data_IF_960248565910
#
_entry.id   IF_960248565910
#
_cell.length_a   1.000
_cell.length_b   1.000
_cell.length_c   1.000
_cell.angle_alpha   90.00
_cell.angle_beta   90.00
_cell.angle_gamma   90.00
#
_symmetry.space_group_name_H-M   'P 1'
#
loop_
_entity.id
_entity.type
_entity.pdbx_description
1 polymer ?
#
# COMPACT_ATOMS: atom_id res chain seq x y z
N UNK A 1 32.50 -0.38 6.30
CA UNK A 1 31.09 -0.31 6.56
C UNK A 1 30.19 0.90 5.33
N UNK A 2 29.51 0.08 4.67
CA UNK A 2 29.33 0.77 3.19
C UNK A 2 28.03 2.06 3.63
N UNK A 3 28.16 3.40 3.85
CA UNK A 3 27.39 3.62 4.10
C UNK A 3 26.36 4.31 3.30
N UNK A 4 25.02 3.94 3.86
CA UNK A 4 23.45 3.68 2.87
C UNK A 4 23.46 4.93 2.65
N UNK A 5 23.64 5.48 1.33
CA UNK A 5 23.24 7.06 0.61
C UNK A 5 21.84 7.21 0.71
N UNK A 6 21.24 7.75 1.42
CA UNK A 6 20.12 7.91 1.59
C UNK A 6 19.79 8.78 0.08
N UNK A 7 19.61 8.20 -0.63
CA UNK A 7 18.66 9.10 -2.11
C UNK A 7 17.62 10.41 -1.46
N UNK A 8 18.38 11.58 -1.51
CA UNK A 8 17.85 12.74 -1.48
C UNK A 8 16.81 12.84 -2.40
N UNK A 9 15.59 12.18 -2.86
CA UNK A 9 14.56 12.79 -3.51
C UNK A 9 13.80 13.85 -3.41
N UNK A 10 13.50 14.94 -4.20
CA UNK A 10 12.68 15.89 -4.04
C UNK A 10 11.19 16.01 -4.59
N UNK A 11 10.39 15.10 -3.89
CA UNK A 11 9.37 15.00 -4.10
C UNK A 11 9.21 16.53 -3.36
N UNK A 12 7.77 17.11 -3.85
CA UNK A 12 6.64 18.48 -3.45
C UNK A 12 6.24 17.60 -2.17
N UNK A 13 5.87 18.06 -0.77
CA UNK A 13 5.41 17.36 0.15
C UNK A 13 3.98 17.21 -0.39
N UNK A 14 2.87 16.61 -0.36
CA UNK A 14 1.78 17.09 -0.55
C UNK A 14 0.71 17.35 0.91
N UNK A 15 0.02 18.33 0.33
CA UNK A 15 -1.01 19.23 1.36
C UNK A 15 -2.54 18.45 1.93
N UNK A 16 -2.48 17.54 1.36
CA UNK A 16 -3.44 16.75 1.72
C UNK A 16 -3.39 15.06 0.26
N UNK A 17 -3.89 14.13 0.97
CA UNK A 17 -4.30 12.68 0.34
C UNK A 17 -5.27 13.12 -0.42
N UNK A 18 -6.32 14.01 -1.27
CA UNK A 18 -6.81 14.21 -2.13
C UNK A 18 -5.60 14.61 -3.43
N UNK A 19 -4.31 15.39 -3.10
CA UNK A 19 -3.70 16.08 -3.77
C UNK A 19 -2.39 15.17 -3.98
N UNK A 20 -2.34 14.02 -3.05
CA UNK A 20 -1.32 13.09 -3.30
C UNK A 20 -1.06 12.29 -4.61
N UNK A 21 0.05 12.79 -5.20
CA UNK A 21 0.42 11.74 -6.04
C UNK A 21 1.31 10.66 -6.63
N UNK A 22 1.18 9.43 -6.94
CA UNK A 22 2.08 8.56 -6.48
C UNK A 22 3.12 8.21 -8.24
N UNK A 23 4.55 8.71 -7.51
CA UNK A 23 5.33 8.86 -8.50
C UNK A 23 5.35 7.35 -9.83
N UNK A 24 5.55 7.70 -11.10
CA UNK A 24 5.01 6.59 -12.12
C UNK A 24 6.26 5.46 -11.66
N UNK A 25 7.50 5.90 -10.90
CA UNK A 25 8.54 4.50 -10.59
C UNK A 25 7.91 3.76 -9.48
N UNK A 26 6.97 3.95 -8.81
CA UNK A 26 6.39 3.21 -7.77
C UNK A 26 4.93 2.39 -8.07
N UNK A 27 4.52 2.58 -9.02
CA UNK A 27 2.78 2.19 -9.85
C UNK A 27 3.66 0.68 -10.42
N UNK A 28 5.04 0.03 -10.17
CA UNK A 28 5.12 -1.35 -10.81
C UNK A 28 6.49 -1.96 -10.03
N UNK A 29 6.26 -3.17 -9.23
CA UNK A 29 7.34 -3.34 -8.95
C UNK A 29 7.70 -4.61 -9.97
N UNK A 30 8.79 -4.98 -10.51
CA UNK A 30 9.07 -6.27 -11.30
C UNK A 30 8.40 -6.30 -12.39
N UNK A 31 7.97 -5.22 -12.89
CA UNK A 31 6.85 -4.90 -14.00
C UNK A 31 5.64 -5.37 -14.15
N UNK A 32 5.07 -5.48 -12.66
CA UNK A 32 3.94 -6.03 -12.18
C UNK A 32 3.46 -4.46 -11.66
N UNK A 33 1.94 -4.01 -12.30
CA UNK A 33 1.30 -3.07 -11.46
C UNK A 33 1.28 -3.43 -9.79
N UNK A 34 1.33 -2.53 -8.97
CA UNK A 34 1.40 -2.17 -7.72
C UNK A 34 0.73 -1.45 -6.98
N UNK A 35 -0.09 -0.98 -7.18
CA UNK A 35 -1.20 -0.07 -6.74
C UNK A 35 -2.39 -0.17 -7.55
N UNK A 36 -2.79 -1.19 -7.07
CA UNK A 36 -4.03 -2.10 -7.59
C UNK A 36 -5.18 -1.08 -7.76
N UNK A 37 -5.73 -0.16 -6.48
CA UNK A 37 -6.66 0.79 -7.00
C UNK A 37 -6.96 1.90 -5.93
N UNK A 38 -7.49 2.61 -6.97
CA UNK A 38 -7.84 4.43 -5.80
C UNK A 38 -9.00 4.28 -5.95
N UNK A 39 -9.74 4.50 -5.34
CA UNK A 39 -11.54 4.54 -4.22
C UNK A 39 -11.37 5.78 -3.46
N UNK A 40 -12.28 6.61 -4.66
CA UNK A 40 -13.13 7.99 -4.01
C UNK A 40 -14.42 7.30 -3.83
N UNK A 41 -14.12 6.53 -2.29
CA UNK A 41 -15.43 5.62 -2.39
C UNK A 41 -16.96 6.78 -1.61
N UNK A 42 -16.21 7.91 -0.89
CA UNK A 42 -17.26 9.00 -0.42
C UNK A 42 -15.98 9.96 -0.02
N UNK A 43 -15.87 11.64 -0.92
CA UNK A 43 -15.73 12.45 -0.24
C UNK A 43 -15.72 13.14 1.43
N UNK A 44 -15.16 12.66 2.21
CA UNK A 44 -13.38 13.34 1.65
C UNK A 44 -12.55 12.37 2.46
N UNK A 45 -12.92 10.94 2.16
CA UNK A 45 -12.13 9.91 2.32
C UNK A 45 -11.46 9.07 1.14
N UNK A 46 -10.11 9.48 0.38
CA UNK A 46 -9.36 8.97 -0.52
C UNK A 46 -9.00 7.57 0.23
N UNK A 47 -8.95 6.68 -0.57
CA UNK A 47 -8.54 5.26 -0.44
C UNK A 47 -7.61 4.55 -0.91
N UNK A 48 -6.32 4.51 -0.92
CA UNK A 48 -5.01 3.87 -1.49
C UNK A 48 -5.01 2.15 -1.47
N UNK A 49 -5.18 1.25 -1.82
CA UNK A 49 -4.72 0.00 -2.08
C UNK A 49 -3.62 -0.69 -3.08
N UNK A 50 -2.43 -0.81 -2.11
CA UNK A 50 -1.19 -1.27 -2.41
C UNK A 50 -1.39 -3.31 -2.70
N UNK A 51 -0.95 -3.42 -4.10
CA UNK A 51 -1.03 -4.91 -4.26
C UNK A 51 -1.24 -5.41 -5.28
N UNK A 52 -0.40 -6.80 -5.54
CA UNK A 52 -0.34 -6.90 -7.23
C UNK A 52 -1.52 -7.64 -7.64
N UNK A 53 -1.45 -8.02 -8.77
CA UNK A 53 -2.62 -9.12 -9.38
C UNK A 53 -1.99 -10.39 -8.94
N UNK A 54 -1.26 -10.59 -8.17
CA UNK A 54 -0.82 -12.19 -7.93
C UNK A 54 -1.28 -12.17 -6.26
N UNK A 55 -0.70 -10.87 -5.82
CA UNK A 55 -1.90 -11.06 -4.49
C UNK A 55 -2.74 -11.13 -4.25
N UNK A 56 -3.81 -10.51 -5.46
CA UNK A 56 -4.91 -10.57 -5.24
C UNK A 56 -6.00 -12.24 -5.87
N UNK A 57 -5.08 -13.27 -6.41
CA UNK A 57 -4.82 -14.33 -6.53
C UNK A 57 -4.79 -15.00 -5.30
N UNK A 58 -3.82 -14.52 -4.46
CA UNK A 58 -3.47 -15.31 -3.43
C UNK A 58 -4.36 -15.25 -2.55
N UNK A 59 -5.10 -14.33 -2.28
CA UNK A 59 -6.43 -13.52 -1.30
C UNK A 59 -7.43 -14.64 -1.86
N UNK A 60 -7.83 -14.26 -3.43
CA UNK A 60 -8.91 -15.12 -3.67
C UNK A 60 -9.10 -16.96 -3.33
N UNK A 61 -7.36 -17.52 -3.39
CA UNK A 61 -7.55 -18.66 -3.11
C UNK A 61 -7.31 -19.13 -1.51
N UNK A 62 -7.25 -18.52 -0.70
CA UNK A 62 -6.77 -18.26 0.25
C UNK A 62 -7.63 -18.42 1.54
N UNK A 63 -7.90 -19.94 2.24
CA UNK A 63 -8.78 -20.07 3.76
C UNK A 63 -9.38 -19.46 4.55
N UNK A 64 -8.38 -18.50 4.33
CA UNK A 64 -8.05 -17.42 6.30
C UNK A 64 -7.49 -15.93 5.89
N UNK A 65 -8.35 -15.10 6.01
CA UNK A 65 -8.03 -13.89 6.12
C UNK A 65 -7.52 -13.51 7.32
N UNK A 66 -6.48 -12.64 7.44
CA UNK A 66 -5.91 -11.78 8.57
C UNK A 66 -5.91 -10.20 8.60
N UNK A 67 -6.26 -9.76 9.32
CA UNK A 67 -6.46 -7.86 9.22
C UNK A 67 -5.31 -8.07 9.84
N UNK A 68 -4.62 -6.78 10.28
CA UNK A 68 -3.99 -6.19 11.07
C UNK A 68 -4.11 -4.56 11.35
N UNK A 69 -4.93 -4.40 12.02
CA UNK A 69 -5.22 -2.71 12.41
C UNK A 69 -4.35 -2.31 12.72
N UNK A 70 -4.23 -1.20 12.33
CA UNK A 70 -3.80 0.71 12.84
C UNK A 70 -2.23 0.57 13.12
N UNK A 71 -1.35 0.43 12.11
CA UNK A 71 -0.47 1.55 11.98
C UNK A 71 -0.69 2.96 12.02
N UNK A 72 -0.67 3.75 13.46
CA UNK A 72 -0.50 5.24 13.25
C UNK A 72 0.97 5.61 13.00
N UNK A 73 1.66 5.00 11.60
CA UNK A 73 2.54 5.14 11.32
C UNK A 73 2.37 5.49 10.10
N UNK A 74 2.07 6.71 9.92
CA UNK A 74 1.48 7.37 8.42
C UNK A 74 1.74 8.50 8.34
N UNK A 75 1.99 9.42 6.82
CA UNK A 75 2.16 10.56 6.80
C UNK A 75 0.42 11.54 7.37
N UNK A 76 0.66 12.55 8.27
CA UNK A 76 -0.27 13.64 8.87
C UNK A 76 -1.91 13.55 7.97
N UNK A 77 -1.33 13.25 6.11
CA UNK A 77 -2.21 13.42 5.13
C UNK A 77 -2.98 12.31 5.35
N UNK A 78 -2.78 11.49 5.78
CA UNK A 78 -3.69 9.97 5.70
C UNK A 78 -3.89 9.57 7.26
N UNK A 79 -5.43 9.10 7.19
CA UNK A 79 -5.35 8.70 9.15
C UNK A 79 -4.81 7.19 9.66
N UNK A 80 -4.67 6.57 8.63
CA UNK A 80 -4.51 5.15 8.76
C UNK A 80 -3.76 3.97 7.59
N UNK A 81 -2.94 3.07 8.03
CA UNK A 81 -2.36 2.10 7.37
C UNK A 81 -2.99 0.72 7.68
N UNK A 82 -4.08 0.30 7.09
CA UNK A 82 -4.65 -1.44 7.54
C UNK A 82 -3.48 -2.26 6.72
N UNK A 83 -3.18 -3.91 6.58
CA UNK A 83 -2.56 -4.30 5.66
C UNK A 83 -4.04 -5.77 5.95
N UNK A 84 -4.22 -6.62 4.92
CA UNK A 84 -4.31 -7.79 4.63
C UNK A 84 -3.49 -8.64 4.63
N UNK A 85 -3.73 -9.93 4.82
CA UNK A 85 -2.75 -11.48 5.26
C UNK A 85 -3.36 -12.00 4.33
N UNK A 86 -2.75 -12.80 3.32
CA UNK A 86 -3.23 -14.57 3.06
C UNK A 86 -1.95 -16.01 3.94
N UNK A 87 -2.89 -16.04 3.79
CA UNK A 87 -2.15 -17.82 4.35
C UNK A 87 -1.07 -18.09 2.63
N UNK A 88 -0.31 -18.84 2.75
CA UNK A 88 0.54 -19.31 1.61
C UNK A 88 1.70 -20.36 2.94
N UNK A 89 1.38 -21.77 2.01
CA UNK A 89 2.11 -22.70 2.62
C UNK A 89 3.02 -22.94 4.20
N UNK A 90 1.97 -22.58 5.01
CA UNK A 90 1.71 -22.42 6.54
C UNK A 90 2.65 -21.36 6.99
N UNK A 91 2.57 -20.19 6.07
CA UNK A 91 3.02 -18.87 6.06
C UNK A 91 1.69 -17.56 6.20
N UNK A 92 1.90 -16.65 7.07
CA UNK A 92 1.46 -15.82 6.86
C UNK A 92 1.94 -14.45 6.03
N UNK A 93 1.83 -14.05 5.28
CA UNK A 93 1.90 -12.92 4.18
C UNK A 93 1.26 -11.46 3.97
N UNK A 94 1.47 -10.47 4.36
CA UNK A 94 1.27 -9.29 3.76
C UNK A 94 0.92 -9.57 2.23
N UNK A 95 -0.44 -9.36 2.27
CA UNK A 95 -0.94 -9.18 0.17
C UNK A 95 -1.29 -7.44 -0.27
N UNK A 96 -2.37 -6.97 0.18
CA UNK A 96 -2.68 -5.68 0.51
C UNK A 96 -2.24 -4.84 1.65
N UNK A 97 -1.94 -3.87 0.78
CA UNK A 97 -1.77 -2.46 2.06
C UNK A 97 -2.86 -1.95 1.63
N UNK A 98 -3.85 -1.09 2.84
CA UNK A 98 -4.97 0.27 2.15
C UNK A 98 -4.34 1.14 3.02
N UNK A 99 -4.11 2.30 2.93
CA UNK A 99 -3.54 3.69 3.23
C UNK A 99 -5.13 4.60 3.13
N UNK A 100 -6.03 4.86 3.98
CA UNK A 100 -6.57 5.98 4.60
C UNK A 100 -6.96 7.02 4.74
#
# INVERSE_FOLDING_TARGET
MSKKRRVTHYYTLPESATNFEIPAEFLSINNELFAFYEGFNTEPIRAIIFGSIANINLLARTQSLCFNGTLKVVPSIFFKLFTIHAAYNNYIFPVLFVII
#
